data_IF_349562813599
#
_entry.id   IF_349562813599
#
_cell.length_a   1.000
_cell.length_b   1.000
_cell.length_c   1.000
_cell.angle_alpha   90.00
_cell.angle_beta   90.00
_cell.angle_gamma   90.00
#
_symmetry.space_group_name_H-M   'P 1'
#
loop_
_entity.id
_entity.type
_entity.pdbx_description
1 polymer ?
#
# COMPACT_ATOMS: atom_id res chain seq x y z
N UNK A 1 15.23 22.61 -9.63
CA UNK A 1 14.13 22.64 -10.51
C UNK A 1 14.11 21.62 -11.45
N UNK A 2 13.29 20.42 -11.52
CA UNK A 2 12.72 19.96 -12.23
C UNK A 2 11.95 19.60 -13.27
N UNK A 3 12.45 19.60 -14.09
CA UNK A 3 11.89 19.92 -15.65
C UNK A 3 10.33 19.38 -15.89
N UNK A 4 9.52 20.44 -16.44
CA UNK A 4 8.12 19.53 -16.67
C UNK A 4 8.13 18.43 -16.92
N UNK A 5 8.54 17.62 -17.87
CA UNK A 5 8.60 15.78 -18.20
C UNK A 5 9.15 14.96 -16.88
N UNK A 6 9.63 15.28 -16.16
CA UNK A 6 10.28 13.91 -14.71
C UNK A 6 8.58 14.03 -14.32
N UNK A 7 8.18 14.84 -13.77
CA UNK A 7 6.45 14.91 -13.33
C UNK A 7 5.11 14.66 -14.28
N UNK A 8 5.72 13.64 -15.07
CA UNK A 8 4.78 12.92 -16.14
C UNK A 8 4.87 11.52 -16.30
N UNK A 9 6.22 11.63 -15.72
CA UNK A 9 7.14 10.22 -15.36
C UNK A 9 6.51 9.37 -14.11
N UNK A 10 5.70 8.13 -14.35
CA UNK A 10 5.45 7.12 -12.78
C UNK A 10 6.52 6.78 -12.48
N UNK A 11 7.81 6.42 -13.71
CA UNK A 11 9.06 6.04 -12.99
C UNK A 11 9.71 6.69 -12.29
N UNK A 12 9.68 8.01 -12.79
CA UNK A 12 10.45 9.16 -12.11
C UNK A 12 10.29 9.45 -10.77
N UNK A 13 8.24 10.00 -10.86
CA UNK A 13 7.89 9.90 -9.57
C UNK A 13 8.23 9.01 -8.82
N UNK A 14 7.50 7.33 -8.59
CA UNK A 14 8.55 6.48 -7.68
C UNK A 14 10.07 6.35 -7.16
N UNK A 15 10.82 6.58 -8.38
CA UNK A 15 12.17 6.59 -7.77
C UNK A 15 12.54 7.96 -6.86
N UNK A 16 11.50 9.11 -7.27
CA UNK A 16 11.95 10.13 -6.53
C UNK A 16 11.36 9.50 -5.06
N UNK A 17 10.11 8.86 -4.83
CA UNK A 17 9.90 8.17 -3.66
C UNK A 17 10.92 7.48 -2.80
N UNK A 18 11.29 6.25 -3.44
CA UNK A 18 12.87 5.53 -3.08
C UNK A 18 13.56 6.34 -2.71
N UNK A 19 14.33 7.17 -3.27
CA UNK A 19 15.28 8.30 -2.81
C UNK A 19 14.85 9.22 -1.55
N UNK A 20 13.48 10.04 -1.61
CA UNK A 20 13.12 10.19 -0.23
C UNK A 20 12.53 9.07 1.31
N UNK A 21 12.29 8.34 1.18
CA UNK A 21 12.39 6.78 1.50
C UNK A 21 14.02 6.57 2.20
N UNK A 22 14.89 6.93 1.80
CA UNK A 22 16.17 6.45 1.55
C UNK A 22 16.38 7.97 2.60
N UNK A 23 16.44 8.55 2.89
CA UNK A 23 16.71 9.93 3.35
C UNK A 23 16.03 9.97 4.48
N UNK A 24 14.97 9.35 4.96
CA UNK A 24 14.14 9.42 6.22
C UNK A 24 12.71 10.37 6.16
N UNK A 25 12.76 10.88 4.34
CA UNK A 25 11.69 12.04 4.49
C UNK A 25 10.33 10.95 4.03
N UNK A 26 9.87 10.51 5.07
CA UNK A 26 8.70 10.16 5.18
C UNK A 26 7.00 10.34 4.29
N UNK A 27 7.16 11.91 4.53
CA UNK A 27 6.17 12.64 4.05
C UNK A 27 6.31 12.79 2.87
N UNK A 28 7.65 12.82 2.32
CA UNK A 28 7.68 13.75 0.50
C UNK A 28 7.96 12.02 -0.08
N UNK A 29 8.28 11.60 0.15
CA UNK A 29 8.34 9.74 -0.35
C UNK A 29 6.94 9.29 -0.88
N UNK A 30 5.80 9.63 0.45
CA UNK A 30 4.01 9.28 0.44
C UNK A 30 3.88 9.90 -1.12
N UNK A 31 3.72 11.36 -1.03
CA UNK A 31 3.39 12.02 -1.80
C UNK A 31 4.17 12.09 -3.64
N UNK A 32 5.51 11.64 -3.27
CA UNK A 32 5.98 11.34 -4.72
C UNK A 32 5.37 9.85 -5.18
N UNK A 33 4.73 8.52 -4.61
CA UNK A 33 4.20 7.32 -4.85
C UNK A 33 2.53 7.85 -5.21
N UNK A 34 2.06 8.65 -4.45
CA UNK A 34 1.08 9.49 -4.59
C UNK A 34 0.87 10.26 -6.01
N UNK A 35 1.62 10.48 -6.32
CA UNK A 35 2.19 11.10 -8.00
C UNK A 35 2.32 10.03 -8.70
N UNK A 36 2.66 9.12 -8.65
CA UNK A 36 3.41 7.68 -9.14
C UNK A 36 1.79 7.18 -9.70
N UNK A 37 1.05 7.20 -8.55
CA UNK A 37 -0.52 5.95 -8.74
C UNK A 37 -1.00 6.80 -9.86
N UNK A 38 -1.43 8.26 -9.93
CA UNK A 38 -1.72 9.21 -10.72
C UNK A 38 -1.39 8.93 -12.65
N UNK A 39 -0.53 8.88 -12.69
CA UNK A 39 0.23 8.04 -13.82
C UNK A 39 0.34 6.99 -14.90
N UNK A 40 0.04 6.24 -15.95
CA UNK A 40 0.43 5.40 -16.23
C UNK A 40 0.89 4.46 -15.87
N UNK A 41 0.99 3.25 -15.67
CA UNK A 41 2.10 2.44 -15.42
C UNK A 41 1.46 0.79 -15.88
N UNK A 42 2.58 0.13 -15.68
CA UNK A 42 2.50 -1.45 -15.99
C UNK A 42 1.91 -1.62 -14.53
N UNK A 43 0.98 -2.92 -14.38
CA UNK A 43 0.63 -3.65 -13.37
C UNK A 43 1.48 -3.78 -12.22
N UNK A 44 2.72 -4.81 -12.38
CA UNK A 44 3.60 -4.42 -11.82
C UNK A 44 4.69 -3.48 -10.82
N UNK A 45 4.08 -2.01 -11.78
CA UNK A 45 4.68 -1.42 -11.15
C UNK A 45 3.89 -0.77 -10.22
N UNK A 46 2.37 -0.76 -10.47
CA UNK A 46 1.45 -0.26 -9.90
C UNK A 46 1.64 -0.84 -8.48
N UNK A 47 1.34 -2.17 -8.54
CA UNK A 47 1.86 -3.15 -7.41
C UNK A 47 2.83 -3.02 -6.35
N UNK A 48 4.01 -2.65 -6.88
CA UNK A 48 5.06 -2.56 -6.11
C UNK A 48 4.93 -0.60 -5.35
N UNK A 49 4.46 0.24 -5.97
CA UNK A 49 3.90 1.46 -5.59
C UNK A 49 3.09 1.67 -4.84
N UNK A 50 1.92 0.56 -4.88
CA UNK A 50 0.97 0.74 -3.86
C UNK A 50 1.04 0.22 -3.01
N UNK A 51 1.96 -1.02 -2.59
CA UNK A 51 2.54 -1.34 -1.49
C UNK A 51 3.60 -0.46 -0.90
N UNK A 52 4.30 -0.39 -1.38
CA UNK A 52 5.53 0.82 -0.61
C UNK A 52 5.00 1.96 -0.06
N UNK A 53 3.44 2.71 -0.59
CA UNK A 53 3.02 4.05 -0.24
C UNK A 53 2.36 3.50 1.01
N UNK A 54 1.41 2.42 0.90
CA UNK A 54 0.25 1.47 1.95
C UNK A 54 1.69 2.14 3.35
N UNK A 55 2.23 0.99 3.45
CA UNK A 55 3.36 0.73 4.54
C UNK A 55 3.94 1.54 5.01
N UNK A 56 4.62 2.71 4.08
CA UNK A 56 5.09 4.01 4.79
C UNK A 56 4.05 4.87 5.15
N UNK A 57 2.72 5.06 4.57
CA UNK A 57 1.71 5.33 5.49
C UNK A 57 1.33 5.05 6.93
N UNK A 58 1.21 3.92 6.75
CA UNK A 58 1.48 2.96 8.16
C UNK A 58 1.94 3.29 8.95
N UNK A 59 3.85 3.31 8.47
CA UNK A 59 4.48 3.78 9.39
C UNK A 59 4.49 5.22 9.99
N UNK A 60 4.00 6.63 8.63
CA UNK A 60 3.79 7.45 9.09
C UNK A 60 2.84 7.90 10.16
N UNK A 61 2.20 6.83 10.60
CA UNK A 61 0.75 6.74 11.68
C UNK A 61 -0.11 7.20 10.65
N UNK A 62 -0.38 7.19 9.33
CA UNK A 62 -1.62 7.65 8.77
C UNK A 62 -2.62 6.29 8.40
N UNK A 63 -2.73 6.39 9.47
CA UNK A 63 -3.36 4.39 9.06
C UNK A 63 -5.02 4.66 8.26
N UNK A 64 -5.97 5.33 8.51
CA UNK A 64 -6.99 5.66 7.67
C UNK A 64 -6.30 5.24 6.31
N UNK A 65 -5.97 6.04 5.71
CA UNK A 65 -5.16 6.25 4.70
C UNK A 65 -4.91 4.86 3.91
N UNK A 66 -3.25 4.35 5.13
CA UNK A 66 -2.95 3.13 4.69
C UNK A 66 -3.68 1.71 4.64
N UNK A 67 -5.17 1.73 5.25
CA UNK A 67 -6.31 0.93 5.31
C UNK A 67 -6.79 0.85 3.74
N UNK A 68 -7.08 2.13 3.63
CA UNK A 68 -8.12 2.58 1.93
C UNK A 68 -6.90 2.12 1.00
N UNK A 69 -5.37 2.45 0.44
CA UNK A 69 -4.74 1.63 -0.09
C UNK A 69 -4.60 0.48 0.05
N UNK A 70 -4.31 -0.19 1.14
CA UNK A 70 -4.70 -1.84 1.45
C UNK A 70 -6.12 -2.19 0.77
N UNK A 71 -7.44 -1.50 0.74
CA UNK A 71 -8.50 -2.07 -0.09
C UNK A 71 -8.86 -1.78 -1.35
N UNK A 72 -8.14 -0.57 -1.92
CA UNK A 72 -7.89 -0.54 -3.04
C UNK A 72 -6.91 -1.11 -3.93
N UNK A 73 -5.91 -1.91 -3.16
CA UNK A 73 -4.61 -3.02 -3.45
C UNK A 73 -5.63 -3.95 -3.90
N UNK A 74 -6.68 -4.66 -3.20
CA UNK A 74 -7.29 -5.76 -2.76
C UNK A 74 -8.23 -5.64 -3.91
N UNK A 75 -8.59 -4.77 -4.43
CA UNK A 75 -9.72 -4.40 -5.38
C UNK A 75 -9.32 -4.55 -7.04
N UNK A 76 -7.62 -3.89 -6.94
CA UNK A 76 -7.37 -4.13 -8.21
C UNK A 76 -6.09 -5.45 -8.48
N UNK A 77 -6.39 -6.07 -7.32
CA UNK A 77 -5.27 -7.34 -7.77
C UNK A 77 -5.95 -8.48 -6.58
N UNK A 78 -7.09 -8.78 -7.53
CA UNK A 78 -7.72 -9.91 -6.32
C UNK A 78 -6.73 -11.47 -6.58
N UNK A 79 -6.46 -11.28 -7.79
CA UNK A 79 -5.45 -12.71 -7.84
C UNK A 79 -3.67 -12.37 -7.48
N UNK A 80 -3.30 -11.14 -6.46
CA UNK A 80 -2.29 -10.99 -6.03
C UNK A 80 -1.91 -12.46 -5.17
N UNK A 81 -0.43 -12.84 -5.43
CA UNK A 81 -0.08 -13.95 -4.64
C UNK A 81 0.01 -14.30 -3.09
N UNK A 82 0.45 -13.27 -2.53
CA UNK A 82 0.32 -12.90 -1.38
C UNK A 82 -1.06 -12.26 -0.23
N UNK A 83 -1.72 -12.57 -0.52
CA UNK A 83 -3.37 -12.18 -0.26
C UNK A 83 -3.25 -12.09 1.06
N UNK A 84 -3.52 -13.15 1.95
CA UNK A 84 -2.80 -13.18 2.93
C UNK A 84 -2.12 -11.89 4.31
N UNK A 85 -0.78 -12.01 3.38
CA UNK A 85 0.60 -10.59 4.13
C UNK A 85 -0.49 -9.41 3.56
N UNK A 86 -1.08 -9.22 2.69
CA UNK A 86 -2.17 -8.02 2.86
C UNK A 86 -3.00 -7.73 3.65
N UNK A 87 -3.81 -8.88 4.13
CA UNK A 87 -4.92 -9.31 5.33
C UNK A 87 -3.86 -8.34 6.56
N UNK A 88 -3.01 -9.33 6.82
CA UNK A 88 -2.31 -9.12 8.18
C UNK A 88 -2.06 -7.85 8.15
N UNK A 89 -1.10 -6.90 6.84
CA UNK A 89 -0.65 -5.61 7.25
C UNK A 89 -2.32 -4.41 7.80
N UNK A 90 -3.66 -5.31 7.28
CA UNK A 90 -4.82 -4.57 7.49
C UNK A 90 -5.40 -4.28 9.09
N UNK A 91 -4.79 -5.62 9.54
CA UNK A 91 -5.59 -6.02 10.78
C UNK A 91 -5.43 -5.13 11.96
N UNK A 92 -3.82 -4.73 12.15
CA UNK A 92 -3.63 -3.80 12.73
C UNK A 92 -3.84 -2.27 12.70
N UNK A 93 -4.43 -1.79 11.39
CA UNK A 93 -4.60 -0.40 11.55
C UNK A 93 -6.12 -0.26 10.99
N UNK A 94 -6.88 -1.51 11.36
CA UNK A 94 -8.39 -1.36 11.57
C UNK A 94 -8.38 -1.56 12.85
N UNK A 95 -7.63 -2.08 13.59
CA UNK A 95 -7.87 -2.25 15.18
C UNK A 95 -7.68 -1.11 15.74
N UNK A 96 -6.41 -0.54 15.10
CA UNK A 96 -5.90 1.02 16.13
C UNK A 96 -7.05 2.47 15.70
N UNK A 97 -7.84 2.34 14.87
CA UNK A 97 -8.99 2.36 13.41
C UNK A 97 -10.39 2.39 14.76
N UNK A 98 -10.59 1.36 15.52
CA UNK A 98 -11.64 0.80 16.12
C UNK A 98 -13.07 0.58 15.09
N UNK A 99 -11.93 0.47 13.55
CA UNK A 99 -13.19 -0.82 12.87
C UNK A 99 -13.96 -2.05 12.71
N UNK A 100 -14.61 -2.00 13.93
CA UNK A 100 -15.08 -3.48 14.34
C UNK A 100 -15.41 -4.25 12.97
N UNK A 101 -15.90 -4.05 12.49
CA UNK A 101 -16.85 -4.43 11.28
C UNK A 101 -15.85 -4.83 9.69
N UNK A 102 -14.53 -4.38 9.82
CA UNK A 102 -13.67 -4.19 9.20
C UNK A 102 -12.42 -5.12 9.69
N UNK A 103 -12.37 -5.44 10.68
CA UNK A 103 -11.31 -6.18 11.93
C UNK A 103 -12.36 -7.81 11.71
N UNK A 104 -13.36 -7.52 11.75
CA UNK A 104 -14.19 -9.11 11.58
C UNK A 104 -14.19 -9.69 10.41
N UNK A 105 -14.01 -9.43 9.19
CA UNK A 105 -13.61 -9.20 7.64
C UNK A 105 -12.59 -9.37 7.31
N UNK A 106 -11.68 -8.79 7.61
CA UNK A 106 -10.22 -9.25 7.78
C UNK A 106 -9.99 -10.28 8.13
N UNK A 107 -10.40 -10.52 9.27
CA UNK A 107 -10.29 -12.22 10.23
C UNK A 107 -10.82 -13.20 9.57
N UNK A 108 -11.55 -12.88 8.93
CA UNK A 108 -12.36 -14.16 8.08
C UNK A 108 -11.96 -14.06 6.84
N UNK A 109 -11.16 -13.51 6.30
CA UNK A 109 -10.37 -13.77 5.17
C UNK A 109 -8.88 -14.21 5.43
N UNK A 110 -8.09 -13.93 6.86
CA UNK A 110 -7.20 -14.07 6.98
C UNK A 110 -7.43 -15.95 7.47
N UNK A 111 -8.69 -16.08 7.94
CA UNK A 111 -8.73 -17.40 8.85
C UNK A 111 -8.87 -18.79 7.13
N UNK A 112 -9.29 -17.94 6.10
CA UNK A 112 -9.63 -18.64 4.84
C UNK A 112 -8.42 -18.93 4.25
N UNK A 113 -7.37 -18.08 4.12
CA UNK A 113 -6.32 -17.96 3.66
C UNK A 113 -5.02 -18.82 4.08
N UNK A 114 -5.31 -19.33 5.38
CA UNK A 114 -4.01 -19.58 6.33
C UNK A 114 -4.41 -21.04 5.97
N UNK A 115 -2.42 -21.23 6.03
CA UNK A 115 -2.95 -23.09 6.09
C UNK A 115 -3.59 -23.39 7.06
N UNK A 116 -4.87 -24.27 6.99
CA UNK A 116 -5.38 -24.97 8.32
C UNK A 116 -4.08 -26.30 8.41
N UNK A 117 -3.28 -25.80 9.54
CA UNK A 117 -2.52 -26.38 10.02
C UNK A 117 -2.72 -28.19 9.97
N UNK A 118 -2.63 -28.57 8.96
CA UNK A 118 -3.29 -30.19 9.22
C UNK A 118 -2.68 -30.74 10.02
N UNK A 119 -4.11 -31.63 11.10
CA UNK A 119 -3.78 -32.48 12.21
C UNK A 119 -2.88 -33.75 11.85
#
# INVERSE_FOLDING_TARGET
>A
MASPMTRTSAVLEEKLGEIFYARGKLADAIDAYGKALKLEMTPLQRVRVMLAQAQLLALYTRRQQALDTYRQFLKEFPDYADLLGIYQKMLPLAQDLNQAAEVEAIQKEIDRLSPQSGK
#
